data_IF_193620310234
#
_entry.id   IF_193620310234
#
_cell.length_a   1.000
_cell.length_b   1.000
_cell.length_c   1.000
_cell.angle_alpha   90.00
_cell.angle_beta   90.00
_cell.angle_gamma   90.00
#
_symmetry.space_group_name_H-M   'P 1'
#
loop_
_entity.id
_entity.type
_entity.pdbx_description
1 polymer ?
#
# COMPACT_ATOMS: atom_id res chain seq x y z
N UNK A 1 -14.08 6.93 1.96
CA UNK A 1 -15.37 7.60 2.06
C UNK A 1 -15.31 8.68 1.47
N UNK A 2 -14.06 9.90 1.22
CA UNK A 2 -14.63 11.14 0.71
C UNK A 2 -13.97 10.46 -0.37
N UNK A 3 -13.40 9.69 -1.29
CA UNK A 3 -13.42 9.03 -3.08
C UNK A 3 -14.54 8.69 -3.03
N UNK A 4 -15.80 7.87 -2.19
CA UNK A 4 -16.94 7.03 -2.51
C UNK A 4 -17.29 8.47 -2.66
N UNK A 5 -17.58 9.30 -1.05
CA UNK A 5 -18.63 9.95 -1.15
C UNK A 5 -18.69 11.60 -2.79
N UNK A 6 -17.40 11.59 -2.99
CA UNK A 6 -17.19 12.18 -4.32
C UNK A 6 -17.52 11.83 -5.60
N UNK A 7 -17.85 10.09 -5.65
CA UNK A 7 -18.30 9.50 -6.62
C UNK A 7 -19.64 9.82 -6.38
N UNK A 8 -20.12 9.66 -5.69
CA UNK A 8 -21.29 9.63 -5.59
C UNK A 8 -22.46 11.30 -6.43
N UNK A 9 -21.39 12.10 -5.43
CA UNK A 9 -21.65 13.36 -6.01
C UNK A 9 -21.88 13.90 -7.07
N UNK A 10 -20.68 13.29 -8.01
CA UNK A 10 -20.51 13.58 -9.39
C UNK A 10 -21.23 12.15 -10.19
N UNK A 11 -21.60 11.14 -10.06
CA UNK A 11 -22.44 10.65 -10.56
C UNK A 11 -23.89 10.94 -10.46
N UNK A 12 -24.51 11.91 -9.43
CA UNK A 12 -25.46 12.78 -9.29
C UNK A 12 -25.40 14.24 -9.80
N UNK A 13 -24.35 14.34 -10.71
CA UNK A 13 -24.65 15.60 -11.41
C UNK A 13 -24.44 15.25 -13.28
N UNK A 14 -24.17 14.22 -13.27
CA UNK A 14 -24.29 13.76 -14.55
C UNK A 14 -25.27 13.43 -15.15
N UNK A 15 -25.43 13.87 -16.17
CA UNK A 15 -27.01 13.48 -17.43
C UNK A 15 -26.89 13.39 -18.46
N UNK A 16 -27.11 12.14 -19.05
CA UNK A 16 -27.33 10.52 -18.45
C UNK A 16 -26.61 10.06 -17.26
N UNK A 17 -27.37 9.38 -16.21
CA UNK A 17 -26.97 8.80 -15.29
C UNK A 17 -25.76 8.09 -15.66
N UNK A 18 -24.71 7.96 -15.61
CA UNK A 18 -23.94 7.01 -15.92
C UNK A 18 -23.68 5.77 -15.07
N UNK A 19 -23.52 4.48 -16.04
CA UNK A 19 -23.50 2.89 -15.11
C UNK A 19 -22.07 3.12 -13.97
N UNK A 20 -22.37 2.86 -12.75
CA UNK A 20 -21.46 3.21 -11.66
C UNK A 20 -19.76 2.18 -11.89
N UNK A 21 -19.89 1.49 -13.35
CA UNK A 21 -18.50 0.98 -14.15
C UNK A 21 -17.75 2.33 -15.12
N UNK A 22 -18.68 3.08 -15.30
CA UNK A 22 -18.16 4.16 -16.26
C UNK A 22 -17.60 5.42 -15.90
N UNK A 23 -18.00 5.49 -14.53
CA UNK A 23 -17.41 6.47 -13.24
C UNK A 23 -15.79 6.76 -13.49
N UNK A 24 -14.91 7.54 -13.78
CA UNK A 24 -13.69 7.69 -13.71
C UNK A 24 -13.30 7.81 -12.12
N UNK A 25 -12.05 7.26 -11.81
CA UNK A 25 -11.83 6.91 -10.67
C UNK A 25 -11.43 8.66 -9.89
N UNK A 26 -12.12 9.13 -8.75
CA UNK A 26 -11.98 10.31 -7.96
C UNK A 26 -10.52 10.07 -7.38
N UNK A 27 -9.67 10.69 -7.34
CA UNK A 27 -8.42 11.00 -6.18
C UNK A 27 -8.78 12.11 -5.42
N UNK A 28 -9.07 12.08 -3.83
CA UNK A 28 -9.26 13.60 -3.37
C UNK A 28 -8.03 13.77 -2.61
N UNK A 29 -7.47 15.02 -2.93
CA UNK A 29 -6.07 15.81 -2.59
C UNK A 29 -6.44 16.65 -1.66
N UNK A 30 -5.37 16.67 -0.14
CA UNK A 30 -5.40 17.18 0.88
C UNK A 30 -4.22 18.49 0.70
N UNK A 31 -4.65 19.54 1.00
CA UNK A 31 -3.77 20.73 0.98
C UNK A 31 -3.90 21.48 2.65
N UNK A 32 -2.69 22.79 2.22
CA UNK A 32 -2.59 23.38 3.22
C UNK A 32 -2.45 23.00 5.04
N UNK A 33 -1.65 21.83 4.99
CA UNK A 33 -1.47 21.46 5.95
C UNK A 33 0.11 21.52 6.63
N UNK A 34 0.26 21.74 8.13
CA UNK A 34 1.37 22.83 8.46
C UNK A 34 2.33 21.90 8.47
N UNK A 35 3.76 22.05 8.03
CA UNK A 35 5.29 21.32 7.94
C UNK A 35 5.61 20.48 9.35
N UNK A 36 5.76 19.48 9.11
CA UNK A 36 6.14 18.49 10.22
C UNK A 36 7.93 18.52 9.37
N UNK A 37 8.77 18.93 10.78
CA UNK A 37 10.47 18.31 10.06
C UNK A 37 10.32 16.90 9.89
N UNK A 38 11.19 16.32 9.51
CA UNK A 38 11.70 14.67 9.27
C UNK A 38 11.92 14.56 10.55
N UNK A 39 12.67 15.18 11.39
CA UNK A 39 13.28 14.98 12.58
C UNK A 39 12.13 14.64 13.85
N UNK A 40 11.08 15.62 13.89
CA UNK A 40 10.04 15.49 14.77
C UNK A 40 9.13 13.93 14.39
N UNK A 41 9.15 13.55 13.22
CA UNK A 41 8.27 12.25 13.28
C UNK A 41 8.68 11.18 14.25
N UNK A 42 8.05 11.31 15.30
CA UNK A 42 7.88 9.83 16.11
C UNK A 42 6.67 8.99 15.33
N UNK A 43 6.37 8.34 16.80
CA UNK A 43 6.13 7.14 16.55
C UNK A 43 4.44 7.25 17.31
N UNK A 44 4.16 8.75 17.67
CA UNK A 44 2.60 9.09 17.95
C UNK A 44 2.14 9.93 16.51
N UNK A 45 3.21 9.89 15.30
CA UNK A 45 2.23 10.17 14.09
C UNK A 45 1.86 9.05 13.05
N UNK A 46 2.51 7.83 13.93
CA UNK A 46 1.77 6.50 13.43
C UNK A 46 0.18 6.91 12.81
N UNK A 47 0.21 6.12 11.55
CA UNK A 47 -1.55 6.63 10.87
C UNK A 47 -1.83 7.61 11.04
N UNK A 48 -1.36 8.88 11.24
CA UNK A 48 -1.97 10.52 11.09
C UNK A 48 -1.37 11.10 9.80
N UNK A 49 -2.10 11.97 9.48
CA UNK A 49 -1.76 12.57 8.57
C UNK A 49 -0.47 13.98 8.65
N UNK A 50 0.32 13.87 8.27
CA UNK A 50 1.62 14.54 8.59
C UNK A 50 1.69 15.79 7.18
N UNK A 51 2.15 16.64 6.74
CA UNK A 51 3.23 17.18 5.25
C UNK A 51 4.45 17.43 6.10
N UNK A 52 5.19 17.06 4.86
CA UNK A 52 6.69 17.28 5.09
C UNK A 52 7.13 17.67 4.00
N UNK A 53 8.17 18.84 4.16
CA UNK A 53 8.99 19.54 3.50
C UNK A 53 10.30 18.83 2.90
N UNK A 54 10.63 18.55 1.96
CA UNK A 54 12.17 18.23 1.70
C UNK A 54 12.35 18.11 -0.22
N UNK A 55 13.92 17.69 -0.37
CA UNK A 55 14.23 17.49 -1.52
C UNK A 55 14.10 15.79 -2.30
N UNK A 56 13.56 15.65 -3.03
CA UNK A 56 13.37 14.19 -3.63
C UNK A 56 14.74 14.09 -4.42
N UNK A 57 15.29 12.71 -3.90
CA UNK A 57 16.61 12.76 -3.65
C UNK A 57 16.77 11.45 -4.86
N UNK A 58 16.20 9.96 -4.79
CA UNK A 58 15.65 9.16 -6.10
C UNK A 58 14.14 8.70 -5.94
N UNK A 59 14.36 8.04 -6.99
CA UNK A 59 12.69 7.90 -7.92
C UNK A 59 13.06 6.05 -8.41
N UNK A 60 11.89 5.13 -7.78
CA UNK A 60 12.42 4.17 -8.39
C UNK A 60 11.43 4.12 -9.92
N UNK A 61 12.39 2.86 -10.63
CA UNK A 61 11.25 2.62 -12.04
C UNK A 61 9.39 2.70 -11.09
N UNK A 62 8.57 2.90 -12.43
CA UNK A 62 6.90 2.52 -11.54
C UNK A 62 7.02 1.13 -12.07
N UNK A 63 6.32 0.91 -10.69
CA UNK A 63 6.23 -0.64 -10.58
C UNK A 63 5.06 -0.82 -10.27
N UNK A 64 3.57 -2.41 -10.59
CA UNK A 64 2.45 -2.62 -10.48
C UNK A 64 2.20 -3.02 -9.26
N UNK A 65 1.61 -2.84 -8.24
CA UNK A 65 0.92 -2.86 -6.63
C UNK A 65 -0.25 -3.36 -7.30
N UNK A 66 -0.96 -4.62 -6.09
CA UNK A 66 -1.88 -5.31 -6.29
C UNK A 66 -2.75 -4.86 -5.10
N UNK A 67 -3.88 -3.75 -5.38
CA UNK A 67 -4.94 -4.28 -4.97
C UNK A 67 -6.10 -4.12 -3.57
N UNK A 68 -6.35 -5.74 -4.83
CA UNK A 68 -7.10 -6.44 -4.94
C UNK A 68 -6.76 -7.90 -5.06
N UNK A 69 -6.65 -9.42 -5.04
CA UNK A 69 -5.99 -10.06 -5.26
C UNK A 69 -7.09 -11.12 -5.11
N UNK A 70 -7.33 -11.72 -6.97
CA UNK A 70 -8.15 -12.94 -6.67
C UNK A 70 -7.48 -14.53 -6.40
N UNK A 71 -7.93 -14.62 -5.80
CA UNK A 71 -7.14 -16.75 -5.24
C UNK A 71 -8.38 -17.51 -5.42
N UNK A 72 -7.85 -18.32 -6.01
CA UNK A 72 -8.37 -19.57 -5.90
C UNK A 72 -7.76 -20.90 -5.39
N UNK A 73 -8.55 -21.61 -4.80
CA UNK A 73 -7.98 -23.41 -4.50
C UNK A 73 -7.68 -23.81 -4.76
N UNK A 74 -6.60 -24.90 -5.45
CA UNK A 74 -6.24 -25.57 -6.44
C UNK A 74 -7.08 -26.48 -6.72
N UNK A 75 -7.34 -27.24 -4.98
CA UNK A 75 -8.30 -28.32 -4.73
C UNK A 75 -9.91 -28.01 -5.24
N UNK A 76 -10.52 -27.23 -4.10
CA UNK A 76 -11.91 -27.17 -3.86
C UNK A 76 -12.22 -26.37 -5.32
N UNK A 77 -11.19 -25.72 -5.98
CA UNK A 77 -12.12 -24.01 -6.86
C UNK A 77 -12.81 -23.20 -6.34
N UNK A 78 -13.01 -23.33 -4.84
CA UNK A 78 -13.31 -22.17 -4.47
C UNK A 78 -12.68 -20.91 -4.86
N UNK A 79 -13.39 -19.52 -4.99
CA UNK A 79 -12.45 -18.30 -5.21
C UNK A 79 -12.72 -17.37 -3.89
N UNK A 80 -12.29 -16.94 -3.85
CA UNK A 80 -12.20 -15.65 -2.91
C UNK A 80 -11.11 -14.27 -3.19
N UNK A 81 -11.57 -13.19 -2.43
CA UNK A 81 -10.87 -12.00 -2.83
C UNK A 81 -10.20 -11.55 -1.92
N UNK A 82 -9.21 -11.05 -2.05
CA UNK A 82 -8.10 -10.93 -0.66
C UNK A 82 -7.52 -9.09 -1.21
N UNK A 83 -8.14 -8.28 -0.10
CA UNK A 83 -7.87 -7.13 -0.04
C UNK A 83 -6.33 -6.93 0.26
N UNK A 84 -5.51 -6.43 -0.59
CA UNK A 84 -4.04 -5.84 -0.16
C UNK A 84 -4.26 -5.17 1.01
N UNK A 85 -3.06 -4.25 1.81
CA UNK A 85 -2.55 -3.47 2.51
C UNK A 85 -2.67 -2.34 1.65
N UNK A 86 -2.52 -0.83 2.16
CA UNK A 86 -1.78 0.24 1.53
C UNK A 86 -0.31 0.29 2.05
N UNK A 87 0.15 0.95 0.73
CA UNK A 87 1.52 1.54 0.87
C UNK A 87 2.50 0.05 0.31
N UNK A 88 3.48 -0.14 1.68
CA UNK A 88 4.05 -0.93 1.27
C UNK A 88 4.14 -2.48 1.59
N UNK A 89 2.57 -2.68 2.62
CA UNK A 89 2.27 -3.58 3.05
C UNK A 89 1.94 -4.86 2.34
N UNK A 90 1.88 -6.38 2.47
CA UNK A 90 2.14 -7.78 2.07
C UNK A 90 0.85 -7.78 2.45
N UNK A 91 0.57 -8.45 1.24
CA UNK A 91 -1.06 -9.03 1.44
C UNK A 91 -1.22 -10.37 2.14
N UNK A 92 -1.86 -10.74 3.17
CA UNK A 92 -2.33 -11.59 3.96
C UNK A 92 -3.07 -12.20 3.40
N UNK A 93 -2.43 -13.29 2.85
CA UNK A 93 -3.44 -14.42 1.83
C UNK A 93 -4.01 -15.56 2.84
N UNK A 94 -4.84 -16.20 3.77
CA UNK A 94 -5.13 -17.20 4.36
C UNK A 94 -4.46 -18.13 3.84
N UNK A 95 -4.07 -19.11 5.40
CA UNK A 95 -3.07 -20.66 4.71
C UNK A 95 -4.83 -21.70 4.64
N UNK A 96 -6.29 -21.40 5.22
CA UNK A 96 -7.22 -22.56 4.87
C UNK A 96 -8.05 -22.17 4.00
N UNK A 97 -8.67 -22.79 3.63
CA UNK A 97 -9.84 -22.57 2.22
C UNK A 97 -10.70 -22.48 3.43
N UNK A 98 -11.58 -21.31 3.07
CA UNK A 98 -12.56 -21.12 3.57
C UNK A 98 -14.03 -21.84 3.05
N UNK A 99 -13.54 -23.11 2.46
CA UNK A 99 -14.90 -24.13 2.23
C UNK A 99 -14.86 -25.17 2.97
N UNK A 100 -15.81 -25.47 4.12
CA UNK A 100 -15.96 -25.78 4.88
C UNK A 100 -16.71 -27.39 4.80
N UNK A 101 -17.10 -27.44 3.95
CA UNK A 101 -17.56 -28.88 3.02
C UNK A 101 -16.13 -29.83 2.83
N UNK A 102 -15.16 -28.83 2.05
CA UNK A 102 -13.81 -29.76 1.92
C UNK A 102 -12.61 -29.82 2.35
N UNK A 103 -12.80 -28.74 3.87
CA UNK A 103 -12.16 -29.39 5.10
C UNK A 103 -12.97 -30.02 6.15
N UNK A 104 -14.24 -30.51 5.89
CA UNK A 104 -14.86 -31.39 6.76
C UNK A 104 -15.11 -33.25 6.27
N UNK A 105 -14.65 -33.06 4.60
CA UNK A 105 -14.72 -33.85 4.04
C UNK A 105 -13.58 -35.13 4.90
N UNK A 106 -13.81 -36.08 5.93
CA UNK A 106 -13.59 -37.05 6.42
C UNK A 106 -12.82 -38.26 6.07
N UNK A 107 -13.66 -38.40 4.57
CA UNK A 107 -13.58 -40.09 4.02
C UNK A 107 -12.95 -40.04 2.91
N UNK A 108 -12.34 -39.20 2.04
CA UNK A 108 -11.72 -38.85 0.95
C UNK A 108 -10.13 -37.71 1.04
N UNK A 109 -9.11 -38.69 1.79
CA UNK A 109 -7.95 -37.73 1.53
C UNK A 109 -7.51 -36.57 0.72
N UNK A 110 -8.05 -37.15 -1.02
CA UNK A 110 -7.96 -36.34 -1.57
C UNK A 110 -8.50 -35.05 -1.58
N UNK A 111 -9.90 -35.01 -1.34
CA UNK A 111 -10.74 -34.17 -1.14
C UNK A 111 -10.55 -32.98 -0.44
N UNK A 112 -9.43 -32.91 0.53
CA UNK A 112 -9.54 -31.84 1.90
C UNK A 112 -8.24 -30.98 0.61
N UNK A 113 -8.88 -29.87 1.24
CA UNK A 113 -7.87 -29.18 0.88
C UNK A 113 -6.59 -28.61 1.80
N UNK A 114 -5.04 -28.59 0.88
CA UNK A 114 -3.89 -28.97 1.73
C UNK A 114 -3.98 -27.26 1.84
N UNK A 115 -2.96 -27.03 3.36
CA UNK A 115 -2.06 -25.73 3.91
C UNK A 115 -1.55 -25.01 2.74
N UNK A 116 -1.95 -23.81 2.80
CA UNK A 116 -1.52 -23.00 1.82
C UNK A 116 -1.99 -23.28 0.10
N UNK A 117 -3.18 -23.38 0.05
CA UNK A 117 -4.17 -24.31 -1.76
C UNK A 117 -3.93 -22.85 -2.76
N UNK A 118 -3.85 -22.10 -2.41
CA UNK A 118 -4.35 -20.47 -3.29
C UNK A 118 -3.29 -20.27 -4.24
N UNK A 119 -3.90 -20.27 -5.26
CA UNK A 119 -3.48 -19.86 -6.57
C UNK A 119 -3.85 -18.18 -6.67
N UNK A 120 -3.25 -17.37 -6.94
CA UNK A 120 -3.25 -16.06 -7.44
C UNK A 120 -3.79 -15.88 -8.54
N UNK A 121 -4.95 -15.22 -9.28
CA UNK A 121 -5.40 -15.23 -10.54
C UNK A 121 -5.29 -13.46 -11.11
N UNK A 122 -3.94 -13.43 -11.58
CA UNK A 122 -3.73 -12.14 -12.26
C UNK A 122 -5.30 -11.36 -12.78
N UNK A 123 -5.41 -11.99 -13.77
CA UNK A 123 -6.40 -11.25 -14.69
C UNK A 123 -7.45 -11.34 -14.07
N UNK A 124 -8.14 -11.67 -12.62
CA UNK A 124 -9.18 -10.94 -12.01
C UNK A 124 -8.69 -10.06 -11.06
N UNK A 125 -7.72 -10.02 -10.86
CA UNK A 125 -7.16 -8.80 -9.68
C UNK A 125 -6.66 -7.60 -10.01
N UNK A 126 -6.89 -6.56 -9.32
CA UNK A 126 -6.70 -5.33 -9.64
C UNK A 126 -5.61 -4.69 -9.34
N UNK A 127 -4.97 -3.89 -10.14
CA UNK A 127 -3.75 -3.19 -9.64
C UNK A 127 -3.65 -1.97 -10.25
N UNK A 128 -2.77 -1.42 -9.17
CA UNK A 128 -2.25 0.29 -9.66
C UNK A 128 -0.80 0.32 -9.57
N UNK A 129 -0.59 1.63 -10.51
CA UNK A 129 0.88 2.17 -10.69
C UNK A 129 1.40 2.49 -9.48
N UNK A 130 2.71 2.07 -8.44
CA UNK A 130 2.95 2.47 -7.68
C UNK A 130 4.51 2.66 -7.81
N UNK A 131 5.04 4.13 -7.11
CA UNK A 131 6.69 4.56 -7.26
C UNK A 131 6.72 4.69 -5.80
N UNK A 132 8.39 3.95 -5.53
CA UNK A 132 9.11 4.68 -4.08
C UNK A 132 10.35 5.86 -4.58
N UNK A 133 9.46 6.74 -3.73
CA UNK A 133 10.60 7.69 -3.70
C UNK A 133 11.56 7.67 -2.54
N UNK A 134 12.60 8.85 -2.57
CA UNK A 134 13.39 9.16 -1.10
C UNK A 134 13.63 10.36 -1.27
N UNK A 135 12.73 10.93 -0.04
CA UNK A 135 12.67 12.33 0.20
C UNK A 135 14.06 12.23 1.27
N UNK A 136 14.39 13.90 0.81
CA UNK A 136 15.50 14.24 1.91
C UNK A 136 15.02 15.43 2.74
N UNK A 137 15.85 15.76 3.94
CA UNK A 137 15.00 17.23 4.30
C UNK A 137 15.90 18.07 4.02
N UNK A 138 15.26 19.28 3.72
CA UNK A 138 15.99 20.64 2.96
C UNK A 138 17.20 20.57 4.38
N UNK A 139 18.49 21.34 3.09
CA UNK A 139 20.00 21.57 3.76
C UNK A 139 19.43 22.27 5.24
N UNK A 140 18.63 23.35 4.92
CA UNK A 140 18.61 25.18 5.52
C UNK A 140 18.09 24.20 6.89
N UNK A 141 17.50 23.28 7.28
CA UNK A 141 16.85 22.84 8.48
C UNK A 141 17.59 21.67 9.76
N UNK A 142 18.77 20.67 8.30
CA UNK A 142 20.18 20.53 8.91
C UNK A 142 21.03 21.34 10.05
N UNK A 143 20.62 20.56 11.15
CA UNK A 143 21.74 21.18 12.44
C UNK A 143 23.44 21.17 11.97
N UNK A 144 23.92 22.05 11.89
CA UNK A 144 25.20 22.10 12.11
C UNK A 144 25.91 20.84 12.65
N UNK A 145 27.12 20.08 11.83
CA UNK A 145 28.01 18.70 12.12
C UNK A 145 27.27 17.46 11.62
N UNK A 146 25.57 17.52 11.88
CA UNK A 146 24.59 15.98 11.60
C UNK A 146 24.92 16.16 10.04
N UNK A 147 24.22 14.79 9.35
CA UNK A 147 23.92 14.10 8.25
C UNK A 147 22.62 14.61 8.13
N UNK A 148 21.75 14.57 6.92
CA UNK A 148 20.57 14.96 6.54
C UNK A 148 19.70 13.45 6.29
N UNK A 149 18.50 13.57 7.14
CA UNK A 149 17.95 12.59 7.30
C UNK A 149 17.26 12.07 6.21
N UNK A 150 17.14 10.74 5.92
CA UNK A 150 15.47 10.63 4.34
C UNK A 150 14.68 9.70 4.95
N UNK A 151 13.80 9.62 4.21
CA UNK A 151 12.51 8.98 4.18
C UNK A 151 11.79 8.29 2.55
N UNK A 152 11.53 6.94 3.20
CA UNK A 152 11.08 6.54 1.88
C UNK A 152 9.14 7.06 1.96
N UNK A 153 9.08 7.81 0.84
CA UNK A 153 7.63 7.73 0.21
C UNK A 153 7.34 6.68 -0.46
N UNK A 154 6.01 6.31 -0.44
CA UNK A 154 4.78 5.18 -1.20
C UNK A 154 4.10 6.62 -2.34
N UNK A 155 3.55 6.32 -3.23
CA UNK A 155 3.34 7.07 -4.33
C UNK A 155 2.60 6.52 -5.07
N UNK A 156 0.73 6.14 -5.20
CA UNK A 156 0.25 5.45 -6.08
C UNK A 156 -0.69 6.24 -6.70
N UNK A 157 -1.44 5.35 -7.71
CA UNK A 157 -2.26 6.50 -9.08
C UNK A 157 -1.58 7.05 -9.65
N UNK A 158 -2.10 8.56 -9.97
CA UNK A 158 -1.95 9.45 -10.21
C UNK A 158 -0.88 10.49 -10.08
N UNK A 159 -0.30 10.48 -8.94
CA UNK A 159 0.60 11.18 -8.39
C UNK A 159 1.91 10.34 -8.97
N UNK A 160 1.92 8.99 -9.55
CA UNK A 160 2.95 8.48 -9.85
C UNK A 160 3.75 9.17 -11.25
N UNK A 161 4.59 9.61 -11.32
CA UNK A 161 6.01 10.10 -11.99
C UNK A 161 5.37 11.54 -12.23
N UNK A 162 4.85 12.11 -11.23
CA UNK A 162 5.14 13.31 -11.01
C UNK A 162 5.74 14.44 -10.85
N UNK A 163 6.78 13.78 -9.99
CA UNK A 163 8.27 14.49 -9.32
C UNK A 163 9.29 13.43 -9.95
N UNK A 164 10.25 14.57 -10.30
CA UNK A 164 11.55 14.48 -10.48
C UNK A 164 12.66 14.40 -9.52
N UNK A 165 13.93 13.39 -9.23
CA UNK A 165 14.51 13.93 -8.30
C UNK A 165 15.25 15.21 -8.43
N UNK A 166 15.85 15.90 -7.39
CA UNK A 166 16.17 16.91 -7.36
C UNK A 166 15.40 18.24 -7.29
N UNK A 167 14.06 17.97 -7.01
CA UNK A 167 12.69 18.64 -6.94
C UNK A 167 12.67 19.15 -5.26
N UNK A 168 12.66 20.05 -5.11
CA UNK A 168 11.80 20.80 -3.43
C UNK A 168 10.43 20.48 -3.65
N UNK A 169 9.81 19.85 -2.76
CA UNK A 169 8.34 19.29 -2.60
C UNK A 169 8.03 19.53 -1.06
N UNK A 170 6.16 20.01 -1.27
CA UNK A 170 6.21 19.52 0.34
C UNK A 170 5.11 18.39 -0.03
N UNK A 171 5.11 17.29 0.58
CA UNK A 171 4.23 16.34 0.64
C UNK A 171 3.58 16.49 2.02
N UNK A 172 2.33 16.01 1.05
CA UNK A 172 1.04 15.31 2.50
C UNK A 172 0.59 13.82 2.51
N UNK A 173 0.78 13.21 3.19
CA UNK A 173 0.47 11.72 3.33
C UNK A 173 0.67 11.10 4.62
N UNK A 174 0.03 10.34 4.77
CA UNK A 174 0.03 9.31 5.93
C UNK A 174 1.04 8.79 6.12
N UNK A 175 1.86 8.89 7.59
CA UNK A 175 3.28 8.09 8.12
C UNK A 175 2.92 6.95 8.77
N UNK A 176 3.41 6.19 8.10
CA UNK A 176 2.87 4.98 8.18
C UNK A 176 4.23 3.96 8.57
N UNK A 177 4.25 2.53 8.78
CA UNK A 177 5.44 1.46 9.27
C UNK A 177 5.16 0.21 8.03
N UNK A 178 6.40 -0.52 7.60
CA UNK A 178 5.93 -1.85 7.31
C UNK A 178 7.26 -2.20 7.37
N UNK A 179 6.82 -3.86 7.69
CA UNK A 179 8.24 -4.79 7.61
C UNK A 179 8.90 -4.97 6.74
N UNK A 180 10.08 -4.15 6.48
CA UNK A 180 10.74 -5.03 5.00
C UNK A 180 11.54 -6.54 5.32
N UNK A 181 11.23 -7.07 4.29
CA UNK A 181 11.61 -8.39 4.30
C UNK A 181 13.73 -8.40 4.63
N UNK A 182 13.66 -9.33 5.67
CA UNK A 182 15.29 -8.61 6.09
C UNK A 182 16.01 -9.10 4.87
N UNK A 183 16.53 -8.69 4.36
CA UNK A 183 18.15 -9.03 3.24
C UNK A 183 18.96 -10.34 4.09
N UNK A 184 18.91 -11.54 3.72
CA UNK A 184 18.91 -12.59 4.07
C UNK A 184 17.97 -13.58 4.83
N UNK A 185 17.60 -15.27 4.58
CA UNK A 185 17.56 -16.06 4.99
C UNK A 185 16.01 -16.13 4.33
N UNK A 186 15.67 -17.30 3.99
CA UNK A 186 14.90 -18.59 3.62
C UNK A 186 13.86 -18.30 5.19
N UNK A 187 12.94 -17.82 5.17
CA UNK A 187 12.42 -17.78 6.48
C UNK A 187 11.60 -18.86 6.52
N UNK A 188 12.08 -20.23 7.22
CA UNK A 188 11.30 -21.26 7.47
C UNK A 188 10.15 -20.60 7.62
N UNK A 189 8.87 -21.36 6.91
CA UNK A 189 7.28 -21.18 7.52
C UNK A 189 6.66 -22.09 8.92
N UNK A 190 7.39 -20.97 9.64
CA UNK A 190 7.36 -21.35 11.35
C UNK A 190 7.54 -21.12 12.67
N UNK A 191 8.95 -20.25 12.51
CA UNK A 191 8.82 -19.35 13.54
C UNK A 191 8.61 -17.56 12.89
N UNK A 192 7.26 -17.66 14.28
CA UNK A 192 6.78 -16.26 14.61
C UNK A 192 7.97 -15.49 14.98
N UNK A 193 9.23 -15.00 14.57
CA UNK A 193 9.79 -14.56 14.61
C UNK A 193 9.81 -12.82 14.34
N UNK A 194 8.91 -12.40 15.62
CA UNK A 194 8.45 -10.55 15.40
C UNK A 194 9.69 -10.51 15.27
N UNK A 195 9.73 -9.81 14.72
CA UNK A 195 11.31 -8.39 14.01
C UNK A 195 10.25 -7.91 14.44
N UNK A 196 10.20 -7.01 16.00
CA UNK A 196 9.11 -5.90 16.40
C UNK A 196 9.84 -4.22 15.32
N UNK A 197 11.41 -4.15 14.66
CA UNK A 197 11.56 -3.46 14.24
C UNK A 197 10.95 -3.52 13.05
N UNK A 198 10.11 -1.84 12.62
CA UNK A 198 9.34 -1.62 11.32
C UNK A 198 9.70 -0.23 10.83
N UNK A 199 9.96 -0.33 9.76
CA UNK A 199 10.66 1.07 8.53
C UNK A 199 9.09 1.70 8.47
N UNK A 200 9.78 3.20 9.09
CA UNK A 200 8.58 4.07 8.58
C UNK A 200 8.25 4.70 7.20
N UNK A 201 7.58 5.06 6.63
CA UNK A 201 7.61 5.39 5.42
C UNK A 201 6.25 6.25 5.22
N UNK A 202 6.22 7.44 4.19
CA UNK A 202 4.77 8.55 3.90
C UNK A 202 4.21 7.63 3.04
N UNK A 203 2.85 7.11 3.13
CA UNK A 203 2.18 7.02 1.85
C UNK A 203 1.49 7.98 1.67
N UNK A 204 1.63 8.86 0.27
CA UNK A 204 1.57 10.18 -0.09
C UNK A 204 0.00 10.51 -0.50
N UNK A 205 -0.38 11.57 -0.18
CA UNK A 205 -2.00 11.81 -0.96
C UNK A 205 -1.76 13.03 -1.79
N UNK A 206 -0.75 13.64 -1.40
CA UNK A 206 -0.49 15.37 -2.55
C UNK A 206 1.00 15.33 -2.21
#
# INVERSE_FOLDING_TARGET
VFEAAAKEVVASQITPKPREADLPHIHVQLHDIDATSIRDLNSSHVARLVSVRGIVVSASRVNTRATQLAIVCRNCKNQAVVKCGNGFGAPSIPRVCDNLRANEARQNAEQKCPLDPWVIIPDRSKFTNSQRLKLQENPEMVPTGEVPRHIDLCVENMLVGTCKPGSRVTIVGIYSIYQAKGAGGRAKLGTNNTIAIRNPYLRVLH
#
